data_IF_089704589696
#
_entry.id   IF_089704589696
#
_cell.length_a   1.000
_cell.length_b   1.000
_cell.length_c   1.000
_cell.angle_alpha   90.00
_cell.angle_beta   90.00
_cell.angle_gamma   90.00
#
_symmetry.space_group_name_H-M   'P 1'
#
loop_
_entity.id
_entity.type
_entity.pdbx_description
1 polymer ?
#
# COMPACT_ATOMS: atom_id res chain seq x y z
N UNK A 1 4.24 -12.71 -37.58
CA UNK A 1 5.89 -12.83 -37.58
C UNK A 1 5.70 -14.12 -37.68
N UNK A 2 6.61 -15.30 -38.89
CA UNK A 2 6.70 -16.38 -38.86
C UNK A 2 7.76 -16.71 -37.85
N UNK A 3 7.05 -18.11 -36.82
CA UNK A 3 7.86 -18.85 -35.97
C UNK A 3 8.68 -19.60 -36.73
N UNK A 4 9.93 -19.53 -37.01
CA UNK A 4 10.58 -20.63 -37.27
C UNK A 4 11.41 -21.68 -36.09
N UNK A 5 11.04 -23.34 -36.00
CA UNK A 5 11.84 -23.48 -34.93
C UNK A 5 13.38 -23.56 -34.50
N UNK A 6 14.05 -23.60 -33.25
CA UNK A 6 15.02 -23.23 -33.09
C UNK A 6 15.91 -25.09 -33.25
N UNK A 7 16.28 -25.43 -33.35
CA UNK A 7 16.77 -26.96 -33.70
C UNK A 7 17.98 -26.50 -32.69
N UNK A 8 18.69 -27.04 -31.75
CA UNK A 8 19.62 -27.61 -31.10
C UNK A 8 20.50 -29.06 -31.50
N UNK A 9 21.58 -29.07 -31.73
CA UNK A 9 21.86 -30.43 -32.56
C UNK A 9 21.24 -31.42 -33.23
N UNK A 10 19.83 -30.92 -34.03
CA UNK A 10 19.40 -31.53 -34.86
C UNK A 10 18.02 -32.34 -34.08
N UNK A 11 17.68 -31.86 -32.60
CA UNK A 11 16.66 -32.17 -31.90
C UNK A 11 15.86 -30.56 -31.62
N UNK A 12 14.30 -30.35 -32.33
CA UNK A 12 13.98 -29.40 -32.15
C UNK A 12 13.71 -29.25 -30.59
N UNK A 13 13.42 -28.01 -29.75
CA UNK A 13 12.99 -27.78 -28.76
C UNK A 13 11.75 -27.54 -28.95
N UNK A 14 11.10 -28.49 -26.74
CA UNK A 14 9.95 -28.29 -27.09
C UNK A 14 9.76 -26.77 -26.58
N UNK A 15 8.58 -25.98 -27.01
CA UNK A 15 7.98 -24.81 -26.87
C UNK A 15 7.29 -25.04 -24.95
N UNK A 16 7.97 -24.33 -24.21
CA UNK A 16 7.73 -24.62 -22.86
C UNK A 16 6.34 -23.51 -22.50
N UNK A 17 5.42 -23.95 -22.30
CA UNK A 17 4.12 -22.42 -22.04
C UNK A 17 4.76 -21.88 -20.51
N UNK A 18 5.30 -22.30 -19.86
CA UNK A 18 5.38 -21.90 -18.48
C UNK A 18 7.09 -22.38 -17.67
N UNK A 19 7.88 -21.39 -17.42
CA UNK A 19 9.19 -22.05 -17.49
C UNK A 19 9.70 -21.42 -15.58
N UNK A 20 9.99 -21.66 -14.60
CA UNK A 20 10.71 -21.13 -13.36
C UNK A 20 12.01 -21.16 -13.76
N UNK A 21 12.13 -19.83 -13.75
CA UNK A 21 13.73 -19.23 -14.14
C UNK A 21 13.63 -18.04 -12.31
N UNK A 22 15.26 -18.50 -11.80
CA UNK A 22 15.18 -18.04 -10.90
C UNK A 22 14.21 -17.32 -9.49
N UNK A 23 13.52 -18.93 -9.45
CA UNK A 23 12.31 -18.87 -8.76
C UNK A 23 10.84 -17.79 -8.92
N UNK A 24 11.13 -16.90 -10.06
CA UNK A 24 9.89 -16.26 -10.79
C UNK A 24 9.32 -17.44 -12.13
N UNK A 25 7.89 -17.30 -12.42
CA UNK A 25 7.17 -18.18 -13.03
C UNK A 25 7.47 -17.30 -14.48
N UNK A 26 7.83 -17.73 -15.31
CA UNK A 26 7.85 -16.95 -17.13
C UNK A 26 6.68 -17.80 -17.48
N UNK A 27 5.17 -16.90 -17.93
CA UNK A 27 4.60 -17.39 -18.81
C UNK A 27 4.48 -17.03 -20.34
N UNK A 28 4.19 -17.30 -21.34
CA UNK A 28 4.15 -17.03 -22.45
C UNK A 28 2.84 -15.46 -22.62
N UNK A 29 2.28 -14.93 -21.50
CA UNK A 29 1.75 -13.51 -21.35
C UNK A 29 2.74 -12.54 -20.87
N UNK A 30 3.61 -12.83 -20.43
CA UNK A 30 4.49 -12.08 -19.60
C UNK A 30 3.71 -11.34 -18.01
N UNK A 31 3.52 -12.62 -17.72
CA UNK A 31 2.58 -12.14 -16.62
C UNK A 31 3.44 -11.71 -15.24
N UNK A 32 3.76 -10.82 -14.72
CA UNK A 32 4.38 -10.59 -13.44
C UNK A 32 3.72 -10.37 -12.12
N UNK A 33 2.45 -10.75 -12.00
CA UNK A 33 1.38 -10.15 -11.61
C UNK A 33 1.48 -11.26 -10.16
N UNK A 34 1.48 -12.32 -10.72
CA UNK A 34 1.31 -13.52 -9.21
C UNK A 34 3.03 -13.69 -8.23
N UNK A 35 4.01 -13.10 -9.30
CA UNK A 35 4.83 -13.03 -8.82
C UNK A 35 5.65 -11.64 -8.11
N UNK A 36 4.82 -10.51 -8.22
CA UNK A 36 4.73 -9.16 -7.36
C UNK A 36 3.87 -9.46 -6.77
N UNK A 37 2.32 -10.43 -6.62
CA UNK A 37 1.87 -10.85 -5.33
C UNK A 37 2.72 -11.69 -4.38
N UNK A 38 3.47 -12.29 -4.87
CA UNK A 38 4.45 -13.40 -4.43
C UNK A 38 5.43 -12.53 -3.30
N UNK A 39 6.03 -11.63 -3.59
CA UNK A 39 7.34 -11.00 -3.24
C UNK A 39 6.43 -9.89 -2.31
N UNK A 40 5.23 -8.88 -2.31
CA UNK A 40 4.30 -8.34 -1.53
C UNK A 40 4.32 -9.35 -0.36
N UNK A 41 3.93 -10.38 -0.54
CA UNK A 41 3.76 -11.20 0.64
C UNK A 41 4.97 -11.26 1.33
N UNK A 42 6.18 -11.90 0.73
CA UNK A 42 7.65 -11.96 1.28
C UNK A 42 7.46 -10.72 2.14
N UNK A 43 7.65 -9.59 1.80
CA UNK A 43 8.37 -7.91 2.18
C UNK A 43 7.51 -7.67 3.53
N UNK A 44 6.24 -7.83 3.21
CA UNK A 44 5.08 -8.32 4.03
C UNK A 44 5.86 -9.01 5.55
N UNK A 45 5.73 -10.50 5.40
CA UNK A 45 6.34 -11.57 6.48
C UNK A 45 7.90 -10.32 6.84
N UNK A 46 8.67 -10.03 6.60
CA UNK A 46 9.84 -9.20 6.58
C UNK A 46 9.53 -7.88 7.79
N UNK A 47 8.56 -7.68 7.31
CA UNK A 47 8.35 -6.33 8.04
C UNK A 47 7.63 -6.71 9.23
N UNK A 48 7.45 -7.64 8.93
CA UNK A 48 6.59 -8.30 10.82
C UNK A 48 6.99 -8.88 11.58
N UNK A 49 8.30 -9.17 10.94
CA UNK A 49 9.31 -10.16 11.78
C UNK A 49 10.20 -8.88 12.48
N UNK A 50 10.15 -7.84 12.15
CA UNK A 50 11.08 -6.41 12.69
C UNK A 50 10.12 -5.57 13.64
N UNK A 51 8.95 -6.25 14.22
CA UNK A 51 7.86 -5.43 15.19
C UNK A 51 8.48 -4.76 15.92
N UNK A 52 9.66 -5.55 16.80
CA UNK A 52 9.97 -4.63 18.07
C UNK A 52 11.11 -3.78 17.58
N UNK A 53 11.37 -3.92 16.35
CA UNK A 53 12.50 -2.41 16.04
C UNK A 53 11.75 -1.13 15.55
N UNK A 54 10.41 -1.59 14.94
CA UNK A 54 9.45 -0.83 14.63
C UNK A 54 9.08 0.47 16.03
N UNK A 55 8.62 -0.62 17.25
CA UNK A 55 7.73 -0.04 18.39
C UNK A 55 9.06 0.21 19.53
N UNK A 56 9.97 0.10 19.24
CA UNK A 56 11.49 0.79 19.68
C UNK A 56 11.43 2.51 19.78
N UNK A 57 11.31 2.94 20.82
CA UNK A 57 11.30 4.37 21.20
C UNK A 57 13.17 4.51 21.44
N UNK A 58 14.30 3.82 21.50
CA UNK A 58 15.52 4.09 21.47
C UNK A 58 15.93 4.21 20.49
N UNK A 59 15.59 3.46 18.98
CA UNK A 59 16.00 4.14 17.71
C UNK A 59 15.25 5.44 16.68
N UNK A 60 15.87 5.73 16.27
CA UNK A 60 16.21 6.82 15.51
C UNK A 60 15.45 6.40 14.33
N UNK A 61 14.48 7.58 14.05
CA UNK A 61 14.01 7.75 12.58
C UNK A 61 15.02 7.13 11.60
N UNK A 62 16.02 7.88 11.47
CA UNK A 62 16.66 7.52 10.45
C UNK A 62 17.08 6.14 10.77
N UNK A 63 17.71 5.43 11.45
CA UNK A 63 17.86 4.47 11.71
C UNK A 63 16.97 2.76 11.31
N UNK A 64 15.95 3.22 11.55
CA UNK A 64 14.56 2.19 11.20
C UNK A 64 14.50 2.35 9.45
N UNK A 65 14.28 3.76 9.13
CA UNK A 65 14.31 3.92 7.86
C UNK A 65 15.39 2.96 6.96
N UNK A 66 16.80 3.27 7.15
CA UNK A 66 18.03 2.06 6.95
C UNK A 66 17.71 0.96 7.18
N UNK A 67 17.09 0.04 8.32
CA UNK A 67 16.78 -0.99 8.72
C UNK A 67 15.92 -1.41 7.57
N UNK A 68 14.60 -1.02 7.10
CA UNK A 68 13.64 -1.29 5.98
C UNK A 68 13.89 -1.11 4.87
N UNK A 69 14.98 -0.01 4.36
CA UNK A 69 15.38 -0.25 3.35
C UNK A 69 16.92 -1.24 3.00
N UNK A 70 17.24 -1.54 3.99
CA UNK A 70 18.31 -2.84 3.58
C UNK A 70 17.38 -4.24 3.90
N UNK A 71 16.59 -4.59 4.91
CA UNK A 71 15.74 -5.74 4.67
C UNK A 71 14.63 -5.97 3.82
N UNK A 72 13.53 -4.62 4.13
CA UNK A 72 12.40 -5.01 3.38
C UNK A 72 12.14 -4.00 1.91
N UNK A 73 12.67 -3.32 1.49
CA UNK A 73 12.92 -2.82 0.63
C UNK A 73 13.13 -3.61 -0.59
N UNK A 74 15.12 -4.08 -0.02
CA UNK A 74 15.50 -5.51 -0.80
C UNK A 74 14.58 -6.27 -1.27
N UNK A 75 13.74 -7.14 -0.55
CA UNK A 75 12.90 -8.28 -0.76
C UNK A 75 12.09 -7.87 -1.37
N UNK A 76 11.58 -6.54 -1.50
CA UNK A 76 10.69 -5.97 -2.42
C UNK A 76 10.97 -5.55 -3.74
N UNK A 77 12.07 -5.43 -3.95
CA UNK A 77 12.65 -4.82 -5.03
C UNK A 77 13.97 -5.41 -5.70
N UNK A 78 14.50 -6.91 -5.25
CA UNK A 78 15.19 -8.29 -5.33
C UNK A 78 14.72 -8.66 -7.09
N UNK A 79 15.40 -8.87 -7.44
CA UNK A 79 14.88 -9.46 -8.86
C UNK A 79 13.31 -8.51 -9.83
N UNK A 80 13.70 -7.23 -9.44
CA UNK A 80 12.66 -5.96 -10.01
C UNK A 80 13.75 -5.11 -10.91
N UNK A 81 14.67 -5.87 -10.78
CA UNK A 81 16.01 -5.08 -11.72
C UNK A 81 15.69 -6.03 -13.08
N UNK A 82 15.53 -6.61 -13.37
CA UNK A 82 15.27 -7.79 -14.76
C UNK A 82 13.82 -7.07 -15.48
N UNK A 83 13.39 -6.64 -14.90
CA UNK A 83 11.56 -6.26 -15.30
C UNK A 83 12.33 -4.49 -15.97
N UNK A 84 11.33 -4.32 -16.89
CA UNK A 84 11.80 -3.02 -17.34
C UNK A 84 11.03 -2.20 -16.55
N UNK A 85 11.63 -1.06 -15.53
CA UNK A 85 11.00 -0.62 -14.31
C UNK A 85 9.99 0.34 -15.08
N UNK A 86 8.98 0.21 -15.55
CA UNK A 86 8.21 1.20 -15.99
C UNK A 86 7.29 1.90 -15.06
N UNK A 87 6.83 3.47 -15.03
CA UNK A 87 6.34 3.75 -14.56
C UNK A 87 5.38 3.22 -13.81
N UNK A 88 4.55 2.37 -14.35
CA UNK A 88 2.96 1.34 -14.23
C UNK A 88 3.38 1.05 -12.69
N UNK A 89 4.49 0.15 -12.36
CA UNK A 89 4.90 -0.90 -11.34
C UNK A 89 5.76 0.16 -10.53
N UNK A 90 6.15 1.51 -10.44
CA UNK A 90 6.91 1.89 -9.16
C UNK A 90 5.19 2.49 -8.98
N UNK A 91 4.74 3.09 -9.89
CA UNK A 91 3.13 3.70 -9.46
C UNK A 91 2.57 2.79 -8.70
N UNK A 92 2.16 1.24 -8.94
CA UNK A 92 1.47 0.38 -8.09
C UNK A 92 2.37 0.25 -7.14
N UNK A 93 3.49 0.27 -7.03
CA UNK A 93 3.91 0.56 -5.54
C UNK A 93 3.66 1.09 -4.25
N UNK A 94 3.46 2.41 -4.75
CA UNK A 94 3.83 3.75 -4.66
C UNK A 94 1.95 3.93 -3.68
N UNK A 95 1.10 3.23 -4.79
CA UNK A 95 -0.30 3.08 -4.34
C UNK A 95 -0.71 2.12 -3.73
N UNK A 96 -0.08 0.92 -3.36
CA UNK A 96 -0.11 -0.46 -2.02
C UNK A 96 -0.01 0.09 -1.29
N UNK A 97 1.35 0.88 -1.25
CA UNK A 97 2.08 1.49 0.51
C UNK A 97 1.17 2.61 1.10
N UNK A 98 0.29 3.17 0.19
CA UNK A 98 -0.44 4.32 0.30
C UNK A 98 -1.63 4.00 1.23
N UNK A 99 -2.09 2.99 0.33
CA UNK A 99 -3.14 2.12 0.63
C UNK A 99 -3.65 1.56 1.97
N UNK A 100 -2.14 0.67 1.88
CA UNK A 100 -2.07 -0.07 3.63
C UNK A 100 -1.43 1.34 4.36
N UNK A 101 -0.83 1.98 4.45
CA UNK A 101 -0.63 3.16 5.46
C UNK A 101 -2.25 4.12 5.70
N UNK A 102 -3.38 4.31 4.59
CA UNK A 102 -4.63 4.30 4.79
C UNK A 102 -5.26 2.91 5.53
N UNK A 103 -5.51 1.83 5.38
CA UNK A 103 -6.26 1.15 5.68
C UNK A 103 -6.10 1.15 7.75
N UNK A 104 -4.16 1.25 8.05
CA UNK A 104 -4.09 1.34 9.20
C UNK A 104 -4.55 2.76 10.16
N UNK A 105 -4.40 3.38 9.30
CA UNK A 105 -4.74 5.13 9.99
C UNK A 105 -6.44 4.81 9.93
N UNK A 106 -7.36 4.42 9.35
CA UNK A 106 -8.58 4.41 9.55
C UNK A 106 -9.33 2.83 10.58
N UNK A 107 -8.28 2.05 10.93
CA UNK A 107 -8.06 0.77 11.52
C UNK A 107 -8.17 1.02 13.22
N UNK A 108 -6.85 2.12 13.15
CA UNK A 108 -6.41 3.18 14.29
C UNK A 108 -7.79 4.06 15.14
N UNK A 109 -8.53 4.53 14.01
CA UNK A 109 -9.54 5.91 14.11
C UNK A 109 -10.84 5.15 14.90
N UNK A 110 -10.87 3.98 14.03
CA UNK A 110 -12.26 3.06 14.67
C UNK A 110 -12.09 2.72 15.92
N UNK A 111 -10.29 2.49 16.40
CA UNK A 111 -9.99 2.01 17.77
C UNK A 111 -10.14 3.08 18.98
N UNK A 112 -9.75 4.46 18.07
CA UNK A 112 -9.72 5.66 19.09
C UNK A 112 -11.14 6.26 19.39
N UNK A 113 -12.36 5.98 18.15
CA UNK A 113 -13.28 6.41 18.23
C UNK A 113 -14.31 5.69 19.31
N UNK A 114 -13.99 4.34 19.37
CA UNK A 114 -14.93 3.08 20.15
C UNK A 114 -14.12 3.04 22.06
N UNK A 115 -13.25 4.32 22.13
CA UNK A 115 -12.63 4.57 23.17
C UNK A 115 -13.75 5.58 23.75
N UNK A 116 -13.77 5.08 25.59
CA UNK A 116 -14.24 5.78 26.38
C UNK A 116 -14.04 7.80 25.84
N UNK A 117 -14.80 8.99 26.14
CA UNK A 117 -15.16 10.16 25.62
C UNK A 117 -13.56 10.80 26.48
N UNK A 118 -13.25 10.46 27.46
CA UNK A 118 -12.34 11.05 28.26
C UNK A 118 -10.96 10.35 28.52
N UNK A 119 -10.80 9.36 27.29
CA UNK A 119 -9.77 8.73 27.03
C UNK A 119 -8.77 9.77 26.18
N UNK A 120 -7.23 10.10 26.90
CA UNK A 120 -6.65 10.86 25.86
C UNK A 120 -6.75 10.94 23.71
N UNK A 121 -6.50 9.64 23.75
CA UNK A 121 -6.50 9.25 22.19
C UNK A 121 -7.76 10.14 21.75
N UNK A 122 -8.85 9.54 22.30
CA UNK A 122 -10.36 10.02 21.67
C UNK A 122 -10.50 11.45 21.65
N UNK A 123 -10.14 11.87 23.06
CA UNK A 123 -9.96 13.53 23.06
C UNK A 123 -8.86 14.57 21.98
N UNK A 124 -7.54 14.01 21.77
CA UNK A 124 -6.70 14.78 20.61
C UNK A 124 -7.60 14.19 19.36
N UNK A 125 -8.18 13.15 19.17
CA UNK A 125 -9.04 12.66 17.64
C UNK A 125 -10.24 14.02 17.53
N UNK A 126 -10.84 13.63 18.16
CA UNK A 126 -12.03 15.12 18.44
C UNK A 126 -11.68 16.72 18.65
N UNK A 127 -10.38 16.79 19.30
CA UNK A 127 -10.11 17.90 20.13
C UNK A 127 -10.35 19.02 18.78
N UNK A 128 -11.19 20.53 18.62
CA UNK A 128 -10.73 21.14 18.08
C UNK A 128 -10.27 22.55 18.48
N UNK A 129 -8.75 22.99 18.62
CA UNK A 129 -8.23 23.74 19.53
C UNK A 129 -8.88 24.84 19.21
N UNK A 130 -9.90 25.94 19.70
CA UNK A 130 -10.13 27.50 19.70
C UNK A 130 -9.24 28.00 19.70
N UNK A 131 -8.48 29.39 19.05
CA UNK A 131 -8.02 30.30 18.92
C UNK A 131 -6.63 30.07 17.58
N UNK A 132 -6.42 31.87 17.60
CA UNK A 132 -5.06 31.42 16.39
C UNK A 132 -3.27 31.11 16.57
N UNK A 133 -3.23 29.88 16.07
CA UNK A 133 -1.74 29.13 16.36
C UNK A 133 -1.10 30.16 15.84
N UNK A 134 0.19 30.13 16.76
CA UNK A 134 1.10 30.53 16.51
C UNK A 134 1.74 30.30 14.86
N UNK A 135 2.20 31.03 14.25
CA UNK A 135 2.74 30.85 12.89
C UNK A 135 4.22 30.06 12.37
N UNK A 136 4.06 29.08 11.66
CA UNK A 136 5.53 27.84 11.99
C UNK A 136 4.77 26.69 11.22
N UNK A 137 4.41 25.72 12.40
CA UNK A 137 4.85 24.46 11.76
C UNK A 137 2.86 24.36 10.69
N UNK A 138 3.67 23.76 9.71
CA UNK A 138 1.70 22.71 8.92
C UNK A 138 1.15 22.56 9.54
N UNK A 139 -0.44 22.26 9.33
CA UNK A 139 -1.51 21.75 9.81
C UNK A 139 -1.02 20.04 9.47
N UNK A 140 -0.49 19.04 10.71
CA UNK A 140 -0.86 17.94 10.69
C UNK A 140 -0.66 16.93 9.82
N UNK A 141 -0.19 16.30 8.87
CA UNK A 141 -0.55 15.78 7.67
C UNK A 141 -1.66 14.99 7.83
N UNK A 142 -1.61 14.21 9.09
CA UNK A 142 -2.49 13.12 9.16
C UNK A 142 -4.12 13.92 9.27
N UNK A 143 -4.62 14.87 9.77
CA UNK A 143 -5.91 15.54 10.02
C UNK A 143 -6.19 15.57 8.87
N UNK A 144 -5.34 16.42 7.85
CA UNK A 144 -6.02 17.10 6.72
C UNK A 144 -6.22 15.52 5.43
N UNK A 145 -5.50 14.17 5.75
CA UNK A 145 -5.73 13.02 4.98
C UNK A 145 -6.47 12.99 5.44
N UNK A 146 -7.17 12.66 6.46
CA UNK A 146 -8.63 11.94 6.89
C UNK A 146 -10.04 13.00 6.89
N UNK A 147 -9.29 14.35 6.34
CA UNK A 147 -10.76 15.63 6.14
C UNK A 147 -10.33 15.44 4.80
N UNK A 148 -9.88 14.94 4.11
CA UNK A 148 -10.56 14.68 2.65
C UNK A 148 -10.81 13.33 2.49
N UNK A 149 -10.23 12.38 2.99
CA UNK A 149 -11.07 11.00 2.99
C UNK A 149 -12.45 10.80 3.37
N UNK A 150 -12.68 11.42 4.72
CA UNK A 150 -13.90 12.09 5.37
C UNK A 150 -15.14 12.33 4.01
N UNK A 151 -14.56 13.75 3.32
CA UNK A 151 -15.11 14.37 2.41
C UNK A 151 -15.15 13.47 1.07
N UNK A 152 -14.34 12.32 0.71
CA UNK A 152 -14.49 11.38 -0.65
C UNK A 152 -15.55 10.45 0.31
N UNK A 153 -16.12 9.89 1.33
CA UNK A 153 -16.76 9.43 2.00
C UNK A 153 -18.06 9.98 1.98
N UNK A 154 -18.34 11.39 1.93
CA UNK A 154 -19.66 11.90 2.04
C UNK A 154 -19.99 11.77 3.54
N UNK A 155 -19.07 11.64 4.75
CA UNK A 155 -19.79 11.81 5.70
C UNK A 155 -19.44 12.56 6.31
N UNK A 156 -20.37 12.70 7.73
CA UNK A 156 -19.73 13.88 8.91
C UNK A 156 -18.91 12.76 10.01
N UNK A 157 -18.32 13.60 11.36
CA UNK A 157 -17.88 12.91 11.73
C UNK A 157 -18.63 11.93 13.25
N UNK A 158 -19.89 12.63 13.43
CA UNK A 158 -20.61 12.11 14.32
C UNK A 158 -21.40 10.47 13.50
N UNK A 159 -21.33 10.89 12.46
CA UNK A 159 -21.73 9.26 11.57
C UNK A 159 -20.75 8.29 11.31
N UNK A 160 -19.19 8.96 11.26
CA UNK A 160 -18.43 7.79 11.60
C UNK A 160 -18.11 7.57 12.79
N UNK A 161 -18.29 8.27 14.04
CA UNK A 161 -18.41 8.05 15.12
C UNK A 161 -19.33 6.65 15.48
N UNK A 162 -20.85 6.95 14.97
CA UNK A 162 -21.71 6.09 15.02
C UNK A 162 -21.32 4.61 14.52
N UNK A 163 -20.39 4.98 13.60
CA UNK A 163 -20.70 3.59 12.60
C UNK A 163 -19.25 3.19 12.76
N UNK A 164 -18.40 4.24 13.80
CA UNK A 164 -17.24 2.56 14.74
C UNK A 164 -17.63 2.13 15.39
N UNK A 165 -18.80 2.21 16.02
CA UNK A 165 -19.13 1.22 17.13
C UNK A 165 -19.71 -0.34 16.71
N UNK A 166 -20.26 -0.47 15.13
CA UNK A 166 -20.39 -1.60 14.75
C UNK A 166 -19.15 -1.98 13.78
N UNK A 167 -18.27 -2.83 14.03
CA UNK A 167 -17.10 -3.58 13.87
C UNK A 167 -17.08 -3.77 12.62
N UNK A 168 -18.16 -4.39 12.01
CA UNK A 168 -18.09 -5.17 10.92
C UNK A 168 -18.85 -4.10 9.42
N UNK A 169 -19.65 -3.02 9.91
CA UNK A 169 -19.59 -2.04 9.32
C UNK A 169 -18.43 -1.12 9.24
N UNK A 170 -17.81 -1.08 10.15
CA UNK A 170 -16.07 -0.41 10.16
C UNK A 170 -15.95 -0.70 9.18
N UNK A 171 -15.28 -1.91 9.51
CA UNK A 171 -14.17 -2.57 8.09
C UNK A 171 -14.38 -2.46 6.40
N UNK A 172 -16.38 -2.69 6.73
CA UNK A 172 -16.60 -2.83 5.18
C UNK A 172 -16.34 -1.07 4.47
N UNK A 173 -16.37 -0.18 5.26
CA UNK A 173 -15.95 1.24 5.10
C UNK A 173 -14.85 1.24 4.87
N UNK A 174 -13.71 0.98 5.96
CA UNK A 174 -12.20 1.06 5.82
C UNK A 174 -11.53 0.36 3.90
N UNK A 175 -12.98 -0.93 3.86
CA UNK A 175 -12.57 -1.80 3.33
C UNK A 175 -13.28 -0.76 1.72
N UNK A 176 -13.76 -0.37 1.76
CA UNK A 176 -14.22 0.39 0.23
C UNK A 176 -13.34 1.31 0.18
N UNK A 177 -13.29 2.55 1.53
CA UNK A 177 -12.33 3.66 1.10
C UNK A 177 -11.08 3.41 0.42
N UNK A 178 -10.67 2.45 1.01
CA UNK A 178 -9.26 1.97 0.03
C UNK A 178 -9.04 1.22 -1.56
N UNK A 179 -10.25 1.09 -1.86
CA UNK A 179 -10.80 0.13 -2.95
C UNK A 179 -11.07 1.22 -3.89
N UNK A 180 -11.77 2.59 -3.75
CA UNK A 180 -12.21 3.65 -4.43
C UNK A 180 -11.19 4.21 -5.04
N UNK A 181 -9.90 4.48 -4.39
CA UNK A 181 -8.65 5.00 -4.96
C UNK A 181 -7.91 4.17 -5.89
N UNK A 182 -7.91 3.41 -5.52
CA UNK A 182 -7.21 2.01 -6.73
C UNK A 182 -8.00 2.27 -7.91
N UNK A 183 -9.23 2.21 -8.03
CA UNK A 183 -10.04 2.75 -9.24
C UNK A 183 -9.74 3.54 -9.59
N UNK A 184 -10.27 4.51 -9.54
CA UNK A 184 -9.90 6.39 -9.51
C UNK A 184 -8.16 6.31 -10.41
N UNK A 185 -7.55 5.30 -10.27
CA UNK A 185 -5.95 5.88 -10.25
C UNK A 185 -5.42 4.60 -11.68
N UNK A 186 -6.32 3.17 -11.40
CA UNK A 186 -6.23 2.11 -12.47
C UNK A 186 -7.16 3.02 -13.69
N UNK A 187 -8.45 3.89 -13.75
CA UNK A 187 -8.78 4.25 -14.55
C UNK A 187 -7.58 5.06 -15.85
N UNK A 188 -7.17 6.28 -14.94
CA UNK A 188 -5.96 7.07 -15.54
C UNK A 188 -5.03 6.30 -16.03
N UNK A 189 -4.33 5.22 -15.20
CA UNK A 189 -3.12 4.90 -15.88
C UNK A 189 -3.82 4.07 -17.13
N UNK A 190 -5.03 3.85 -17.28
CA UNK A 190 -5.34 2.50 -18.43
C UNK A 190 -5.47 3.80 -19.50
N UNK A 191 -6.34 5.11 -19.04
CA UNK A 191 -6.30 6.51 -20.17
C UNK A 191 -4.72 7.22 -20.62
N UNK A 192 -3.65 6.75 -19.90
CA UNK A 192 -2.18 7.41 -20.11
C UNK A 192 -1.85 6.16 -21.20
N UNK A 193 -2.10 5.03 -20.75
CA UNK A 193 -1.53 3.83 -21.34
C UNK A 193 -1.68 3.69 -22.95
N UNK A 194 -3.80 4.39 -23.37
CA UNK A 194 -4.16 4.62 -24.83
C UNK A 194 -3.98 5.39 -25.95
N UNK A 195 -2.82 6.53 -25.23
CA UNK A 195 -2.75 7.95 -25.65
C UNK A 195 -0.80 7.57 -25.81
N UNK A 196 0.05 6.35 -25.95
CA UNK A 196 1.09 6.03 -26.33
C UNK A 196 1.09 5.18 -26.91
#
# INVERSE_FOLDING_TARGET
MQHNPTTIDGEDLDDVKTFTYSGSIIDGHGGSDTDVKARIGKARAAYLQLRNIWNSKQLSTNTKARIFNTNVKTVLLYEAETWRTTKAIIQKIQITAEEEIKKMRWKWIGHALRKAPNCATKQALTWNPQGKRRGGRPKNILRREMEIDTRKMNKNWMELEKKAEDRVCWRMLVGDLCSIRSNTRKLQLNETIKLN
#
